data_IF_231269947897
#
_entry.id   IF_231269947897
#
_cell.length_a   1.000
_cell.length_b   1.000
_cell.length_c   1.000
_cell.angle_alpha   90.00
_cell.angle_beta   90.00
_cell.angle_gamma   90.00
#
_symmetry.space_group_name_H-M   'P 1'
#
loop_
_entity.id
_entity.type
_entity.pdbx_description
1 polymer ?
#
# COMPACT_ATOMS: atom_id res chain seq x y z
N UNK A 1 9.41 -27.21 21.93
CA UNK A 1 8.11 -26.62 21.22
C UNK A 1 8.89 -25.83 20.60
N UNK A 2 8.84 -25.50 19.23
CA UNK A 2 9.20 -25.23 18.23
C UNK A 2 8.23 -24.11 17.75
N UNK A 3 8.25 -22.46 18.06
CA UNK A 3 7.86 -21.25 17.32
C UNK A 3 7.91 -21.41 16.08
N UNK A 4 7.74 -22.24 14.97
CA UNK A 4 7.66 -21.61 13.82
C UNK A 4 6.94 -20.08 12.96
N UNK A 5 7.04 -19.42 13.36
CA UNK A 5 6.90 -18.05 12.82
C UNK A 5 7.28 -17.99 11.39
N UNK A 6 6.49 -19.05 10.61
CA UNK A 6 6.57 -18.54 9.17
C UNK A 6 6.62 -17.50 8.30
N UNK A 7 7.23 -17.08 8.52
CA UNK A 7 7.19 -15.93 7.55
C UNK A 7 6.48 -15.58 6.56
N UNK A 8 5.80 -15.00 6.46
CA UNK A 8 4.77 -14.48 4.98
C UNK A 8 5.55 -15.05 3.74
N UNK A 9 4.91 -15.90 2.93
CA UNK A 9 5.63 -16.16 1.54
C UNK A 9 6.07 -14.56 1.05
N UNK A 10 7.40 -15.03 -0.01
CA UNK A 10 7.82 -13.90 -0.52
C UNK A 10 7.01 -14.00 -1.48
N UNK A 11 6.44 -12.20 -1.27
CA UNK A 11 5.55 -11.53 -2.13
C UNK A 11 6.36 -11.45 -3.33
N UNK A 12 5.91 -12.16 -5.14
CA UNK A 12 6.33 -12.28 -6.18
C UNK A 12 7.31 -11.49 -6.17
N UNK A 13 8.37 -11.07 -7.33
CA UNK A 13 9.34 -10.69 -7.06
C UNK A 13 9.26 -8.42 -7.59
N UNK A 14 7.91 -8.33 -7.88
CA UNK A 14 7.12 -7.55 -8.06
C UNK A 14 6.35 -6.69 -6.89
N UNK A 15 6.27 -7.86 -5.95
CA UNK A 15 5.71 -6.49 -5.31
C UNK A 15 6.23 -6.70 -3.51
N UNK A 16 5.67 -5.40 -3.47
CA UNK A 16 6.74 -4.85 -1.86
C UNK A 16 5.59 -4.54 -0.70
N UNK A 17 5.95 -5.24 0.40
CA UNK A 17 5.15 -4.62 1.71
C UNK A 17 5.87 -2.97 1.52
N UNK A 18 4.56 -2.26 2.15
CA UNK A 18 5.06 -0.92 2.94
C UNK A 18 3.42 -0.33 3.63
N UNK A 19 3.88 0.74 4.23
CA UNK A 19 2.64 1.36 4.81
C UNK A 19 2.47 3.11 4.53
N UNK A 20 1.38 3.14 4.08
CA UNK A 20 0.90 4.83 3.88
C UNK A 20 1.06 5.61 4.86
N UNK A 21 1.35 6.30 4.40
CA UNK A 21 2.21 7.71 5.11
C UNK A 21 1.66 9.10 4.84
N UNK A 22 0.78 8.93 3.43
CA UNK A 22 0.04 10.40 2.70
C UNK A 22 -1.32 9.64 1.90
N UNK A 23 -2.20 10.51 2.31
CA UNK A 23 -3.53 10.15 1.62
C UNK A 23 -3.86 11.56 0.88
N UNK A 24 -3.37 12.45 0.87
CA UNK A 24 -4.08 13.93 0.57
C UNK A 24 -3.24 14.28 -0.67
N UNK A 25 -3.81 13.26 -1.64
CA UNK A 25 -3.31 13.85 -3.27
C UNK A 25 -3.77 15.31 -3.58
N UNK A 26 -2.95 16.25 -4.24
CA UNK A 26 -3.19 17.37 -4.64
C UNK A 26 -4.20 16.97 -5.66
N UNK A 27 -4.20 16.03 -6.57
CA UNK A 27 -4.67 15.92 -7.53
C UNK A 27 -6.07 15.46 -7.41
N UNK A 28 -6.40 14.87 -6.09
CA UNK A 28 -7.31 14.31 -5.51
C UNK A 28 -8.21 13.01 -6.63
N UNK A 29 -7.04 12.26 -6.76
CA UNK A 29 -7.19 11.03 -7.84
C UNK A 29 -7.13 9.99 -6.69
N UNK A 30 -7.14 9.86 -5.63
CA UNK A 30 -7.25 9.15 -4.46
C UNK A 30 -5.95 7.88 -4.94
N UNK A 31 -4.51 8.71 -5.34
CA UNK A 31 -3.50 8.28 -4.58
C UNK A 31 -3.07 7.96 -3.90
N UNK A 32 -2.37 7.20 -3.11
CA UNK A 32 -1.67 7.22 -2.25
C UNK A 32 -0.18 7.20 -1.97
N UNK A 33 0.90 7.87 -1.01
CA UNK A 33 2.34 7.90 -0.78
C UNK A 33 2.22 6.83 -0.05
N UNK A 34 3.33 5.51 -0.12
CA UNK A 34 4.19 4.61 0.55
C UNK A 34 5.14 4.22 0.79
N UNK A 35 5.54 4.19 2.02
CA UNK A 35 6.97 3.56 2.48
C UNK A 35 6.92 2.41 2.35
N UNK A 36 7.80 2.10 1.20
CA UNK A 36 8.57 0.58 1.24
C UNK A 36 9.72 0.25 1.71
N UNK A 37 8.88 -0.68 2.53
CA UNK A 37 9.65 -1.25 3.61
C UNK A 37 11.57 -1.80 2.52
N UNK A 38 13.07 -1.08 3.34
CA UNK A 38 13.88 -1.88 2.68
C UNK A 38 14.25 -1.04 1.38
N UNK A 39 13.38 -0.30 0.69
CA UNK A 39 13.24 0.21 -0.07
C UNK A 39 13.96 2.05 -0.37
N UNK A 40 12.73 2.50 0.45
CA UNK A 40 12.62 4.16 0.57
C UNK A 40 13.16 4.65 2.07
N UNK A 41 13.18 3.75 2.69
CA UNK A 41 14.01 4.65 4.08
C UNK A 41 14.51 5.52 4.11
N UNK A 42 13.91 6.56 4.75
CA UNK A 42 14.53 7.81 5.15
C UNK A 42 14.49 9.04 3.98
N UNK A 43 13.41 8.44 2.80
CA UNK A 43 13.01 9.19 1.85
C UNK A 43 12.43 10.32 2.65
N UNK A 44 12.26 11.90 2.39
CA UNK A 44 10.92 12.34 2.90
C UNK A 44 9.70 12.03 1.96
N UNK A 45 8.80 12.23 3.26
CA UNK A 45 7.15 11.95 2.06
C UNK A 45 6.79 12.98 1.11
N UNK A 46 7.23 14.17 0.47
CA UNK A 46 6.82 14.92 -0.49
C UNK A 46 7.66 14.43 -1.38
N UNK A 47 8.26 13.70 -1.43
CA UNK A 47 9.58 12.82 -2.55
C UNK A 47 9.15 11.84 -2.58
N UNK A 48 8.20 11.20 -1.73
CA UNK A 48 7.84 9.60 -2.16
C UNK A 48 6.67 9.91 -3.40
N UNK A 49 6.91 8.69 -4.49
CA UNK A 49 5.67 8.53 -5.90
C UNK A 49 4.46 8.58 -5.19
N UNK A 50 3.52 9.07 -5.84
CA UNK A 50 1.89 8.70 -5.99
C UNK A 50 1.50 7.01 -6.25
N UNK A 51 1.47 6.00 -5.51
CA UNK A 51 1.11 5.13 -5.80
C UNK A 51 -0.84 4.81 -6.06
N UNK A 52 -1.02 4.15 -6.93
CA UNK A 52 -2.51 3.98 -7.46
C UNK A 52 -3.19 2.67 -7.21
N UNK A 53 -4.23 2.57 -6.89
CA UNK A 53 -4.93 1.32 -6.54
C UNK A 53 -4.83 -0.02 -7.69
N UNK A 54 -3.95 -1.23 -7.24
CA UNK A 54 -4.34 -1.81 -8.54
C UNK A 54 -5.86 -2.68 -8.58
N UNK A 55 -6.94 -2.53 -7.29
CA UNK A 55 -7.94 -2.71 -7.82
C UNK A 55 -8.84 -1.63 -8.48
N UNK A 56 -9.65 -2.41 -9.64
CA UNK A 56 -10.94 -1.72 -10.23
C UNK A 56 -11.88 -0.53 -9.15
N UNK A 57 -11.30 0.86 -9.28
CA UNK A 57 -12.14 1.63 -8.03
C UNK A 57 -13.72 1.03 -8.67
N UNK A 58 -14.08 0.94 -7.64
CA UNK A 58 -15.70 1.70 -7.87
C UNK A 58 -16.45 0.07 -6.87
N UNK A 59 -18.16 0.13 -6.55
CA UNK A 59 -18.78 -1.31 -5.97
C UNK A 59 -19.40 -1.32 -7.16
N UNK A 60 -19.35 -2.44 -7.68
CA UNK A 60 -20.03 -3.39 -8.37
C UNK A 60 -21.05 -4.12 -7.72
N UNK A 61 -22.49 -4.34 -7.96
CA UNK A 61 -23.49 -5.82 -7.70
C UNK A 61 -22.82 -7.16 -7.75
N UNK A 62 -22.24 -7.44 -6.70
CA UNK A 62 -22.13 -8.61 -6.32
C UNK A 62 -20.03 -8.81 -6.60
N UNK A 63 -19.50 -7.65 -6.38
CA UNK A 63 -18.26 -7.77 -7.29
C UNK A 63 -17.52 -6.98 -5.82
N UNK A 64 -17.83 -6.62 -4.48
CA UNK A 64 -17.38 -5.86 -3.40
C UNK A 64 -17.46 -4.31 -3.49
N UNK A 65 -17.10 -3.91 -2.59
CA UNK A 65 -16.65 -2.47 -2.47
C UNK A 65 -15.37 -2.30 -1.76
N UNK A 66 -15.18 -0.88 -2.68
CA UNK A 66 -13.76 -0.46 -2.35
C UNK A 66 -13.95 0.85 -1.25
N UNK A 67 -13.29 0.38 -0.49
CA UNK A 67 -12.98 1.20 0.53
C UNK A 67 -11.62 2.09 0.81
N UNK A 68 -11.13 3.35 0.23
CA UNK A 68 -9.88 4.50 0.82
C UNK A 68 -8.92 3.51 2.33
N UNK A 69 -7.78 3.64 1.71
CA UNK A 69 -6.99 3.38 2.94
C UNK A 69 -6.51 4.72 3.58
N UNK A 70 -6.09 4.34 5.03
CA UNK A 70 -5.49 5.34 5.87
C UNK A 70 -4.10 5.51 5.63
N UNK A 71 -4.00 6.87 6.39
CA UNK A 71 -2.44 6.52 6.82
C UNK A 71 -2.07 5.72 7.90
N UNK A 72 -0.94 4.85 7.97
CA UNK A 72 -0.55 4.07 8.43
C UNK A 72 -1.21 2.48 8.36
N UNK A 73 -2.28 2.41 7.31
CA UNK A 73 -2.38 1.52 6.53
C UNK A 73 -1.09 0.50 6.12
N UNK A 74 -1.31 -1.21 6.20
CA UNK A 74 -0.27 -1.84 5.54
C UNK A 74 -0.88 -2.08 3.99
N UNK A 75 0.25 -2.27 3.21
CA UNK A 75 0.11 -3.03 1.59
C UNK A 75 0.78 -3.55 1.36
N UNK A 76 0.44 -3.93 0.40
CA UNK A 76 1.06 -4.91 -0.63
C UNK A 76 0.87 -5.29 -2.18
#
# INVERSE_FOLDING_TARGET
MNNTTELNPPLSPNHYHGQVINTDDPKKCLRVQVQILGLTEGVPTDKLPWAEYLLPIGARYNAGSFTPVQVGDWVW
#
